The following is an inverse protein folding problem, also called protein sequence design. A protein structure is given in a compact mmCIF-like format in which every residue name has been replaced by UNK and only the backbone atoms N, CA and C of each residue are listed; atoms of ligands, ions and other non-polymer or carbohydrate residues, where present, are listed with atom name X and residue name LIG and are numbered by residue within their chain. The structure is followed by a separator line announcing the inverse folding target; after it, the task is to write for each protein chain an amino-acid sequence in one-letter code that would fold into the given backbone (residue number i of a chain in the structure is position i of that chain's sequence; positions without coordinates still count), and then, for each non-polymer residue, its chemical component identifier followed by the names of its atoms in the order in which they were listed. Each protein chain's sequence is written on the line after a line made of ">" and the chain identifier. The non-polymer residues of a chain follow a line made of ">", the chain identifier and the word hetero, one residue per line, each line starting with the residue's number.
data_IF_776820487326
#
_entry.id   IF_776820487326
#
_cell.length_a   1.000
_cell.length_b   1.000
_cell.length_c   1.000
_cell.angle_alpha   90.00
_cell.angle_beta   90.00
_cell.angle_gamma   90.00
#
_symmetry.space_group_name_H-M   'P 1'
#
loop_
_entity.id
_entity.type
_entity.pdbx_description
1 polymer ?
#
# COMPACT_ATOMS: atom_id res chain seq x y z
N UNK A 1 32.89 -87.30 2.31
CA UNK A 1 31.81 -86.15 1.04
C UNK A 1 32.51 -86.00 -0.30
N UNK A 2 32.86 -86.26 -0.80
CA UNK A 2 33.44 -85.98 -2.58
C UNK A 2 33.37 -86.62 -3.81
N UNK A 3 32.75 -85.91 -4.84
CA UNK A 3 33.53 -85.62 -5.79
C UNK A 3 32.66 -85.06 -7.01
N UNK A 4 33.36 -83.88 -7.38
CA UNK A 4 33.68 -83.62 -8.75
C UNK A 4 33.53 -83.65 -10.02
N UNK A 5 32.76 -83.42 -10.83
CA UNK A 5 33.52 -83.28 -11.99
C UNK A 5 32.74 -81.83 -12.85
N UNK A 6 33.24 -81.52 -13.25
CA UNK A 6 34.67 -81.25 -14.40
C UNK A 6 33.58 -81.48 -15.70
N UNK A 7 33.46 -80.18 -16.79
CA UNK A 7 34.59 -79.45 -17.39
C UNK A 7 34.03 -79.72 -18.74
N UNK A 8 33.88 -78.36 -19.44
CA UNK A 8 33.41 -78.53 -20.91
C UNK A 8 33.43 -77.21 -21.13
N UNK A 9 34.83 -76.92 -22.21
CA UNK A 9 35.48 -76.18 -22.24
C UNK A 9 34.92 -75.37 -24.35
N UNK A 10 34.62 -74.28 -24.70
CA UNK A 10 34.41 -73.89 -25.72
C UNK A 10 34.30 -73.99 -27.47
N UNK A 11 33.94 -73.02 -27.87
CA UNK A 11 33.51 -73.14 -29.51
C UNK A 11 33.88 -73.59 -30.28
N UNK A 12 33.66 -72.13 -31.90
CA UNK A 12 32.50 -71.93 -32.40
C UNK A 12 31.82 -73.01 -33.85
N UNK A 13 30.41 -72.49 -34.07
CA UNK A 13 30.04 -72.86 -35.84
C UNK A 13 29.54 -71.75 -36.38
N UNK A 14 29.39 -70.68 -37.13
CA UNK A 14 28.59 -70.14 -38.00
C UNK A 14 27.81 -70.29 -38.36
N UNK A 15 26.52 -69.60 -38.56
CA UNK A 15 25.56 -69.78 -39.32
C UNK A 15 25.25 -68.24 -39.99
N UNK A 16 25.02 -68.09 -41.32
CA UNK A 16 25.45 -67.16 -41.92
C UNK A 16 23.91 -66.24 -41.81
N UNK A 17 24.98 -64.92 -41.96
CA UNK A 17 24.02 -63.07 -42.10
C UNK A 17 22.72 -63.55 -42.86
N UNK A 18 21.27 -63.75 -42.68
CA UNK A 18 20.41 -63.57 -43.29
C UNK A 18 20.54 -62.08 -43.61
N UNK A 19 20.72 -61.17 -44.56
CA UNK A 19 20.68 -60.08 -45.54
C UNK A 19 18.87 -59.87 -45.55
N UNK A 20 19.20 -58.78 -44.15
CA UNK A 20 17.97 -57.99 -43.41
C UNK A 20 17.58 -56.47 -44.06
N UNK A 21 16.38 -56.85 -45.37
CA UNK A 21 16.57 -55.79 -45.94
C UNK A 21 15.73 -54.21 -45.39
N UNK A 22 16.05 -53.46 -45.16
CA UNK A 22 16.19 -51.82 -44.74
C UNK A 22 14.65 -51.36 -45.65
N UNK A 23 13.97 -51.01 -44.82
CA UNK A 23 12.63 -50.42 -45.43
C UNK A 23 11.58 -49.91 -45.06
N UNK A 24 10.40 -49.09 -45.32
CA UNK A 24 9.37 -48.33 -44.54
C UNK A 24 8.83 -49.09 -43.48
N UNK A 25 8.96 -48.90 -41.98
CA UNK A 25 8.84 -50.02 -41.10
C UNK A 25 9.19 -51.01 -40.24
N UNK A 26 10.79 -51.08 -40.94
CA UNK A 26 11.83 -52.40 -41.20
C UNK A 26 13.26 -51.69 -40.33
N UNK A 27 13.28 -51.01 -39.27
CA UNK A 27 14.24 -50.66 -38.61
C UNK A 27 15.98 -51.58 -38.65
N UNK A 28 16.77 -51.15 -39.00
CA UNK A 28 18.15 -51.99 -39.26
C UNK A 28 18.27 -52.76 -37.95
N UNK A 29 18.71 -54.04 -38.01
CA UNK A 29 18.51 -54.81 -37.34
C UNK A 29 19.34 -54.42 -35.87
N UNK A 30 20.51 -54.06 -36.26
CA UNK A 30 21.90 -53.80 -35.31
C UNK A 30 21.42 -52.60 -34.02
N UNK A 31 19.99 -51.87 -34.67
CA UNK A 31 19.62 -50.72 -34.14
C UNK A 31 18.61 -50.69 -33.03
N UNK A 32 17.91 -52.14 -33.26
CA UNK A 32 16.52 -52.79 -32.96
C UNK A 32 16.66 -52.79 -31.08
N UNK A 33 16.21 -52.08 -30.21
CA UNK A 33 16.38 -52.61 -28.73
C UNK A 33 16.35 -53.87 -28.55
N UNK A 34 16.75 -54.41 -27.92
CA UNK A 34 17.04 -56.09 -27.68
C UNK A 34 15.59 -56.40 -26.42
N UNK A 35 14.59 -57.13 -26.94
CA UNK A 35 13.76 -57.80 -26.34
C UNK A 35 14.11 -58.02 -24.46
N UNK A 36 13.29 -57.53 -23.69
CA UNK A 36 13.52 -57.13 -22.46
C UNK A 36 14.44 -56.01 -21.62
N UNK A 37 15.09 -55.05 -22.80
CA UNK A 37 15.87 -54.50 -22.25
C UNK A 37 15.27 -53.42 -22.85
N UNK A 38 14.83 -52.40 -22.62
CA UNK A 38 14.52 -50.85 -22.50
C UNK A 38 15.83 -50.51 -23.24
N UNK A 39 15.75 -49.20 -24.00
CA UNK A 39 17.00 -48.13 -24.24
C UNK A 39 17.31 -47.29 -23.63
N UNK A 40 16.41 -47.44 -22.84
CA UNK A 40 16.54 -46.69 -21.26
C UNK A 40 16.79 -47.34 -19.88
N UNK A 41 18.06 -48.29 -19.22
CA UNK A 41 17.54 -49.15 -18.79
C UNK A 41 17.63 -48.17 -17.15
N UNK A 42 17.69 -46.67 -17.19
CA UNK A 42 17.76 -46.29 -15.57
C UNK A 42 16.39 -45.37 -16.05
N UNK A 43 15.73 -45.64 -17.01
CA UNK A 43 14.47 -45.17 -17.00
C UNK A 43 14.46 -43.26 -16.85
N UNK A 44 13.63 -43.07 -16.68
CA UNK A 44 12.91 -42.07 -16.45
C UNK A 44 13.64 -41.34 -14.92
N UNK A 45 14.44 -40.61 -14.52
CA UNK A 45 14.83 -40.68 -12.69
C UNK A 45 13.90 -40.85 -12.11
N UNK A 46 13.62 -40.98 -11.06
CA UNK A 46 12.10 -41.43 -10.56
C UNK A 46 12.69 -39.88 -9.56
N UNK A 47 11.52 -39.15 -9.81
CA UNK A 47 11.10 -37.93 -8.78
C UNK A 47 11.97 -36.35 -9.64
N UNK A 48 11.90 -36.71 -10.84
CA UNK A 48 11.65 -35.23 -11.86
C UNK A 48 10.02 -34.58 -11.28
N UNK A 49 10.68 -33.38 -10.70
CA UNK A 49 10.18 -32.03 -9.92
C UNK A 49 9.30 -31.44 -11.52
N UNK A 50 8.40 -32.17 -12.39
CA UNK A 50 7.38 -31.83 -13.07
C UNK A 50 6.13 -31.36 -12.35
N UNK A 51 6.61 -31.18 -11.50
CA UNK A 51 5.28 -30.17 -10.25
C UNK A 51 5.61 -28.88 -9.81
N UNK A 52 5.44 -27.90 -10.98
CA UNK A 52 5.70 -26.49 -10.68
C UNK A 52 4.47 -26.65 -9.52
N UNK A 53 4.96 -25.85 -8.15
CA UNK A 53 3.72 -25.92 -7.14
C UNK A 53 2.41 -24.80 -8.22
N UNK A 54 1.28 -25.01 -7.64
CA UNK A 54 0.18 -23.82 -8.28
C UNK A 54 0.80 -22.59 -7.65
N UNK A 55 1.28 -22.77 -6.23
CA UNK A 55 1.80 -21.10 -5.56
C UNK A 55 3.44 -20.84 -6.58
N UNK A 56 4.04 -21.42 -7.30
CA UNK A 56 4.77 -21.16 -7.87
C UNK A 56 4.58 -20.05 -9.61
N UNK A 57 3.22 -21.14 -10.33
CA UNK A 57 2.90 -20.69 -11.54
C UNK A 57 1.73 -19.11 -11.11
N UNK A 58 1.46 -19.44 -10.25
CA UNK A 58 0.77 -17.70 -9.32
C UNK A 58 1.54 -16.40 -9.23
N UNK A 59 2.80 -17.05 -8.77
CA UNK A 59 3.78 -16.00 -8.08
C UNK A 59 4.22 -15.35 -9.83
N UNK A 60 4.53 -16.58 -10.39
CA UNK A 60 5.30 -16.11 -11.63
C UNK A 60 4.66 -15.67 -12.79
N UNK A 61 2.95 -15.66 -12.77
CA UNK A 61 1.98 -14.97 -13.65
C UNK A 61 2.05 -13.44 -12.84
N UNK A 62 1.85 -13.39 -11.54
CA UNK A 62 1.96 -12.09 -10.99
C UNK A 62 3.49 -11.21 -11.45
N UNK A 63 4.57 -11.94 -11.04
CA UNK A 63 5.48 -10.96 -11.71
C UNK A 63 5.85 -11.13 -13.19
N UNK A 64 5.44 -11.42 -14.26
CA UNK A 64 5.25 -11.15 -15.43
C UNK A 64 4.31 -9.91 -15.56
N UNK A 65 2.89 -9.81 -14.91
CA UNK A 65 2.27 -8.79 -14.97
C UNK A 65 2.82 -7.73 -14.37
N UNK A 66 3.64 -7.55 -13.55
CA UNK A 66 4.02 -6.50 -12.90
C UNK A 66 5.35 -6.09 -13.66
N UNK A 67 5.94 -6.91 -14.62
CA UNK A 67 7.11 -6.40 -15.17
C UNK A 67 7.38 -5.13 -16.22
N UNK A 68 7.74 -4.43 -16.07
CA UNK A 68 7.86 -3.04 -16.52
C UNK A 68 7.86 -3.16 -18.10
N UNK A 69 7.31 -2.79 -19.27
CA UNK A 69 7.88 -3.07 -20.93
C UNK A 69 7.65 -1.32 -20.96
N UNK A 70 8.02 -0.73 -22.04
CA UNK A 70 8.08 0.38 -23.28
C UNK A 70 7.17 0.08 -23.79
N UNK A 71 5.98 0.81 -24.03
CA UNK A 71 5.15 0.34 -25.26
C UNK A 71 4.96 2.63 -26.02
N UNK A 72 4.74 2.28 -26.95
CA UNK A 72 4.19 3.70 -28.03
C UNK A 72 2.59 3.78 -27.47
N UNK A 73 2.18 4.50 -27.06
CA UNK A 73 0.96 5.78 -26.68
C UNK A 73 0.96 7.17 -27.71
N UNK A 74 0.39 6.49 -29.08
CA UNK A 74 0.61 7.66 -30.33
C UNK A 74 1.63 8.28 -29.88
N UNK A 75 1.97 9.49 -29.54
CA UNK A 75 3.37 10.20 -30.14
C UNK A 75 4.31 9.99 -28.77
N UNK A 76 3.41 9.46 -27.30
CA UNK A 76 4.94 9.16 -26.55
C UNK A 76 4.83 7.99 -26.41
N UNK A 77 6.41 7.20 -25.95
CA UNK A 77 6.59 6.49 -25.06
C UNK A 77 6.10 6.26 -23.47
N UNK A 78 5.58 5.47 -23.31
CA UNK A 78 5.08 4.93 -21.54
C UNK A 78 6.14 3.86 -21.10
N UNK A 79 6.76 4.02 -20.01
CA UNK A 79 6.89 2.85 -19.07
C UNK A 79 6.04 2.74 -18.35
N UNK A 80 5.13 1.42 -18.43
CA UNK A 80 3.96 0.68 -17.92
C UNK A 80 4.10 -0.77 -18.12
N UNK A 81 3.48 -1.71 -16.53
CA UNK A 81 3.38 -2.47 -16.12
C UNK A 81 2.45 -3.44 -17.41
N UNK A 82 3.29 -5.29 -17.72
CA UNK A 82 2.53 -5.76 -18.77
C UNK A 82 0.91 -5.65 -18.06
N UNK A 83 0.49 -6.35 -17.37
CA UNK A 83 -0.90 -6.36 -16.93
C UNK A 83 -1.76 -4.83 -17.55
N UNK A 84 -1.46 -3.80 -16.90
CA UNK A 84 -1.75 -2.37 -17.31
C UNK A 84 -1.88 -2.01 -18.59
N UNK A 85 -0.70 -2.75 -19.60
CA UNK A 85 -0.46 -2.64 -20.75
C UNK A 85 -1.40 -3.16 -21.80
N UNK A 86 -1.73 -4.27 -21.21
CA UNK A 86 -2.55 -5.64 -21.96
C UNK A 86 -4.29 -4.92 -21.61
N UNK A 87 -4.78 -4.56 -20.46
CA UNK A 87 -5.89 -4.07 -20.55
C UNK A 87 -6.07 -2.69 -21.31
N UNK A 88 -5.10 -1.99 -21.16
CA UNK A 88 -5.08 -0.71 -22.59
C UNK A 88 -5.56 -1.04 -23.57
N UNK A 89 -4.45 -1.97 -24.38
CA UNK A 89 -4.66 -2.72 -25.53
C UNK A 89 -6.26 -3.42 -25.86
N UNK A 90 -6.55 -4.26 -24.98
CA UNK A 90 -8.01 -4.56 -24.84
C UNK A 90 -8.69 -3.71 -25.18
N UNK A 91 -8.88 -2.42 -23.69
CA UNK A 91 -9.80 -1.53 -24.25
C UNK A 91 -9.92 -0.67 -25.68
N UNK A 92 -8.39 -0.31 -25.91
CA UNK A 92 -8.27 0.26 -27.71
C UNK A 92 -8.64 -0.63 -28.56
N UNK A 93 -9.32 -1.60 -28.48
CA UNK A 93 -9.75 -2.58 -29.58
C UNK A 93 -11.25 -2.97 -29.19
N UNK A 94 -11.75 -2.68 -27.98
CA UNK A 94 -12.83 -2.83 -28.06
C UNK A 94 -13.85 -1.27 -28.18
N UNK A 95 -12.99 -0.43 -27.81
CA UNK A 95 -13.00 0.90 -28.74
C UNK A 95 -13.44 0.91 -30.11
N UNK A 96 -12.56 -0.09 -31.00
CA UNK A 96 -12.59 -0.23 -32.30
C UNK A 96 -13.55 -1.01 -32.66
N UNK A 97 -14.49 -1.85 -31.88
CA UNK A 97 -15.37 -2.58 -32.58
C UNK A 97 -15.18 -3.86 -32.41
N UNK A 98 -13.83 -4.56 -31.73
CA UNK A 98 -13.89 -5.99 -31.37
C UNK A 98 -14.86 -6.43 -30.74
N UNK A 99 -15.47 -7.06 -31.10
CA UNK A 99 -16.42 -8.13 -30.42
C UNK A 99 -16.10 -9.08 -29.52
N UNK A 100 -14.69 -9.52 -29.70
CA UNK A 100 -14.18 -10.88 -28.67
C UNK A 100 -13.48 -9.27 -27.67
N UNK A 101 -12.93 -8.18 -28.00
CA UNK A 101 -12.27 -7.12 -26.69
C UNK A 101 -12.99 -6.80 -26.23
N UNK A 102 -14.56 -6.11 -26.92
CA UNK A 102 -15.27 -5.73 -26.17
C UNK A 102 -15.96 -6.68 -25.20
N UNK A 103 -16.45 -7.84 -25.28
CA UNK A 103 -16.39 -9.25 -24.18
C UNK A 103 -15.78 -9.11 -23.13
N UNK A 104 -14.06 -8.91 -23.52
CA UNK A 104 -13.41 -9.03 -22.19
C UNK A 104 -12.61 -8.35 -21.33
N UNK A 105 -12.87 -6.76 -22.37
CA UNK A 105 -13.24 -5.96 -21.43
C UNK A 105 -14.65 -5.73 -20.06
N UNK A 106 -15.50 -6.25 -20.70
CA UNK A 106 -16.79 -5.96 -20.07
C UNK A 106 -16.19 -6.84 -18.94
N UNK A 107 -16.20 -8.55 -19.11
CA UNK A 107 -15.67 -9.13 -18.30
C UNK A 107 -15.09 -8.77 -16.92
N UNK A 108 -13.62 -8.38 -17.43
CA UNK A 108 -12.55 -7.60 -16.77
C UNK A 108 -13.53 -6.52 -16.23
N UNK A 109 -14.14 -5.27 -16.17
CA UNK A 109 -15.12 -4.42 -15.87
C UNK A 109 -16.37 -5.00 -14.52
N UNK A 110 -16.77 -6.02 -15.22
CA UNK A 110 -17.92 -6.32 -13.86
C UNK A 110 -17.26 -6.95 -12.91
N UNK A 111 -15.81 -7.66 -12.82
CA UNK A 111 -15.41 -8.80 -12.21
C UNK A 111 -14.34 -7.57 -10.96
N UNK A 112 -13.89 -6.42 -11.89
CA UNK A 112 -13.11 -5.58 -10.97
C UNK A 112 -14.34 -4.31 -10.14
N UNK A 113 -16.09 -4.30 -10.48
CA UNK A 113 -16.56 -3.63 -10.00
C UNK A 113 -17.47 -4.63 -8.81
N UNK A 114 -17.59 -5.95 -8.95
CA UNK A 114 -17.87 -6.81 -8.14
C UNK A 114 -17.02 -7.33 -6.78
N UNK A 115 -15.36 -6.99 -7.25
CA UNK A 115 -14.30 -7.02 -6.27
C UNK A 115 -14.32 -6.24 -5.42
N UNK A 116 -14.54 -4.68 -6.32
CA UNK A 116 -14.52 -3.49 -5.40
C UNK A 116 -15.80 -3.51 -4.30
N UNK A 117 -17.17 -3.63 -4.69
CA UNK A 117 -18.36 -4.00 -3.97
C UNK A 117 -18.30 -5.00 -3.18
N UNK A 118 -17.65 -5.71 -2.85
CA UNK A 118 -17.20 -7.08 -2.13
C UNK A 118 -16.52 -6.38 -0.94
N UNK A 119 -15.25 -5.77 -1.65
CA UNK A 119 -14.09 -5.18 -0.79
C UNK A 119 -14.61 -4.20 -0.02
N UNK A 120 -15.52 -3.59 0.09
CA UNK A 120 -16.42 -2.33 0.44
C UNK A 120 -17.22 -2.90 1.42
N UNK A 121 -18.21 -3.84 0.89
CA UNK A 121 -18.94 -4.13 1.87
C UNK A 121 -17.84 -4.76 3.39
N UNK A 122 -16.98 -5.38 2.72
CA UNK A 122 -16.30 -6.34 3.94
C UNK A 122 -15.51 -5.29 4.85
N UNK A 123 -14.93 -4.29 4.62
CA UNK A 123 -14.50 -2.79 4.94
C UNK A 123 -15.65 -2.20 5.97
N UNK A 124 -16.55 -2.04 5.50
CA UNK A 124 -17.71 -1.46 6.37
C UNK A 124 -18.04 -2.21 7.27
N UNK A 125 -18.03 -3.35 6.99
CA UNK A 125 -18.82 -4.51 7.96
C UNK A 125 -17.62 -4.20 9.30
N UNK A 126 -16.21 -4.63 8.71
CA UNK A 126 -15.88 -4.70 10.24
C UNK A 126 -15.42 -3.20 10.77
N UNK A 127 -15.31 -2.31 10.16
CA UNK A 127 -15.64 -1.03 10.74
C UNK A 127 -17.17 -0.61 11.80
N UNK A 128 -17.98 -1.12 11.48
CA UNK A 128 -18.77 -1.42 11.88
C UNK A 128 -18.97 -1.95 13.25
N UNK A 129 -18.23 -3.07 13.30
CA UNK A 129 -18.21 -4.23 14.26
C UNK A 129 -17.31 -3.90 15.32
N UNK A 130 -16.09 -2.86 14.64
CA UNK A 130 -15.21 -2.48 15.25
C UNK A 130 -15.99 -1.35 16.34
N UNK A 131 -16.45 -0.25 15.79
CA UNK A 131 -17.25 0.81 16.10
C UNK A 131 -18.50 0.68 17.48
N UNK A 132 -18.98 -0.54 17.11
CA UNK A 132 -20.34 -0.73 18.28
C UNK A 132 -18.87 -1.27 19.71
N UNK A 133 -18.22 -2.24 19.28
CA UNK A 133 -17.38 -2.84 20.38
C UNK A 133 -16.41 -1.85 21.14
N UNK A 134 -15.96 -0.88 20.18
CA UNK A 134 -15.66 0.44 21.01
C UNK A 134 -16.09 0.99 21.49
N UNK A 135 -17.38 1.46 21.35
CA UNK A 135 -18.47 2.23 22.26
C UNK A 135 -18.57 1.74 23.45
N UNK A 136 -19.27 0.58 22.87
CA UNK A 136 -19.85 -0.40 24.36
C UNK A 136 -18.95 -0.67 25.43
N UNK A 137 -17.50 -0.48 25.06
CA UNK A 137 -16.15 -0.65 25.64
C UNK A 137 -16.13 1.03 26.70
N UNK A 138 -16.15 1.69 26.00
CA UNK A 138 -16.13 3.18 26.12
C UNK A 138 -17.43 3.53 27.59
N UNK A 139 -18.62 2.91 27.10
CA UNK A 139 -19.51 3.36 28.62
C UNK A 139 -19.48 2.35 29.56
N UNK A 140 -18.59 1.23 29.30
CA UNK A 140 -18.44 0.05 30.02
C UNK A 140 -17.56 0.85 31.12
N UNK A 141 -16.56 1.43 30.71
CA UNK A 141 -15.31 2.05 30.85
C UNK A 141 -15.93 3.20 32.36
N UNK A 142 -16.97 4.07 30.92
CA UNK A 142 -17.51 4.83 32.12
C UNK A 142 -18.22 4.87 33.72
N UNK A 143 -19.21 3.56 33.16
CA UNK A 143 -20.20 3.15 34.24
C UNK A 143 -19.73 2.58 35.21
N UNK A 144 -18.01 1.92 35.45
CA UNK A 144 -17.18 1.73 36.31
C UNK A 144 -16.02 2.40 36.71
N UNK A 145 -15.68 3.57 35.95
CA UNK A 145 -15.29 4.26 36.57
C UNK A 145 -13.81 4.29 36.31
N UNK A 146 -13.56 3.28 35.11
CA UNK A 146 -12.06 2.45 34.95
C UNK A 146 -11.44 3.43 33.90
N UNK A 147 -10.32 4.13 34.70
CA UNK A 147 -9.62 5.84 33.87
C UNK A 147 -8.06 4.94 33.64
N UNK A 148 -7.96 3.82 33.98
CA UNK A 148 -6.31 3.65 34.25
C UNK A 148 -6.01 2.60 32.85
N UNK A 149 -6.80 2.64 31.73
CA UNK A 149 -6.60 1.52 30.55
C UNK A 149 -6.02 2.59 29.44
N UNK A 150 -5.28 1.99 28.46
CA UNK A 150 -5.29 2.26 27.27
C UNK A 150 -6.02 2.81 26.46
N UNK A 151 -5.85 3.95 25.83
CA UNK A 151 -6.73 4.44 24.89
C UNK A 151 -7.38 3.55 23.77
N UNK A 152 -8.64 3.64 23.55
CA UNK A 152 -8.39 2.86 22.27
C UNK A 152 -8.57 3.66 20.74
N UNK A 153 -7.50 3.20 20.11
CA UNK A 153 -7.14 3.56 19.07
C UNK A 153 -7.28 2.72 17.61
N UNK A 154 -8.28 3.12 16.25
CA UNK A 154 -8.73 4.33 16.34
C UNK A 154 -10.21 4.63 17.58
N UNK A 155 -10.61 5.93 17.60
CA UNK A 155 -11.45 6.09 18.51
C UNK A 155 -12.60 6.08 17.50
N UNK A 156 -14.17 5.21 17.88
CA UNK A 156 -15.03 5.25 17.52
C UNK A 156 -15.82 6.34 16.35
N UNK A 157 -15.75 7.28 17.22
CA UNK A 157 -16.34 8.46 16.36
C UNK A 157 -14.95 8.81 15.45
N UNK A 158 -13.84 8.67 15.12
CA UNK A 158 -13.27 8.80 14.33
C UNK A 158 -13.78 8.10 12.81
N UNK A 159 -14.37 7.14 13.06
CA UNK A 159 -15.64 6.31 12.13
C UNK A 159 -16.50 6.98 11.80
N UNK A 160 -16.71 7.44 10.14
CA UNK A 160 -17.53 8.20 9.73
C UNK A 160 -18.01 7.49 9.23
N UNK A 161 -19.16 7.03 9.25
CA UNK A 161 -20.01 6.15 8.19
C UNK A 161 -21.46 6.86 7.57
N UNK A 162 -21.14 7.28 5.64
CA UNK A 162 -22.10 8.11 5.25
C UNK A 162 -22.67 6.77 4.95
N UNK A 163 -24.19 6.76 5.71
CA UNK A 163 -24.76 5.59 4.97
C UNK A 163 -26.26 6.01 4.33
N UNK A 164 -26.32 7.38 4.14
CA UNK A 164 -27.42 7.89 3.72
C UNK A 164 -27.54 8.47 2.11
N UNK A 165 -26.52 8.88 1.75
CA UNK A 165 -25.68 9.36 0.22
C UNK A 165 -26.03 8.18 -0.42
N UNK A 166 -26.84 8.74 -1.96
CA UNK A 166 -27.52 7.46 -3.04
C UNK A 166 -26.32 6.59 -3.70
N UNK A 167 -24.92 6.98 -3.14
CA UNK A 167 -23.58 6.47 -3.37
C UNK A 167 -23.14 5.18 -2.54
N UNK A 168 -24.03 4.89 -1.23
CA UNK A 168 -23.78 3.64 -0.46
C UNK A 168 -22.43 3.54 -0.22
N UNK A 169 -22.52 4.45 1.14
CA UNK A 169 -20.94 3.90 2.63
C UNK A 169 -19.89 4.14 1.80
N UNK A 170 -19.52 5.48 1.63
CA UNK A 170 -18.25 5.97 1.83
C UNK A 170 -17.73 6.08 3.26
N UNK A 171 -17.00 5.40 3.74
CA UNK A 171 -15.94 5.31 5.08
C UNK A 171 -15.29 6.12 5.21
N UNK A 172 -14.80 7.19 5.81
CA UNK A 172 -13.77 8.04 6.36
C UNK A 172 -13.53 7.53 7.60
N UNK A 173 -12.16 7.73 7.66
CA UNK A 173 -11.44 7.79 8.99
C UNK A 173 -10.41 8.79 9.35
N UNK A 174 -10.97 9.83 10.27
CA UNK A 174 -9.95 10.93 10.50
C UNK A 174 -9.71 10.44 11.91
N UNK A 175 -8.17 10.80 11.60
CA UNK A 175 -7.60 10.58 13.02
C UNK A 175 -6.09 9.63 12.45
N UNK A 176 -5.45 9.13 13.49
CA UNK A 176 -4.27 8.06 13.41
C UNK A 176 -5.28 7.08 13.58
N UNK A 177 -5.04 5.80 12.97
CA UNK A 177 -5.13 4.39 12.92
C UNK A 177 -4.35 3.68 13.84
N UNK A 178 -2.81 4.45 14.02
CA UNK A 178 -2.06 3.43 15.28
C UNK A 178 -1.78 3.97 16.38
N UNK A 179 -1.15 3.78 17.06
CA UNK A 179 -0.66 4.35 18.56
C UNK A 179 0.76 5.05 17.97
N UNK A 180 1.43 4.99 16.92
CA UNK A 180 2.97 5.30 15.88
C UNK A 180 2.10 6.29 15.51
N UNK A 181 1.25 6.63 14.70
CA UNK A 181 0.56 7.47 13.93
C UNK A 181 0.21 8.62 14.92
N UNK A 182 -0.19 8.15 16.52
CA UNK A 182 -0.70 9.26 16.87
C UNK A 182 0.53 9.75 17.66
N UNK A 183 1.04 9.35 18.52
CA UNK A 183 2.52 9.70 18.93
C UNK A 183 3.68 10.38 17.70
N UNK A 184 3.27 9.93 16.69
CA UNK A 184 4.29 11.04 15.73
C UNK A 184 3.63 12.43 14.83
N UNK A 185 2.42 12.37 15.25
CA UNK A 185 1.11 13.62 14.98
C UNK A 185 1.45 14.00 16.52
N UNK A 186 1.78 14.06 17.63
CA UNK A 186 1.55 15.02 18.57
C UNK A 186 2.81 15.42 18.54
N UNK A 187 4.31 14.28 18.22
CA UNK A 187 5.39 14.89 18.55
C UNK A 187 5.47 16.15 17.08
N UNK A 188 4.92 15.75 16.07
CA UNK A 188 4.93 17.06 14.64
C UNK A 188 4.62 18.39 15.33
N UNK A 189 3.21 18.08 16.29
CA UNK A 189 2.34 19.35 16.64
C UNK A 189 3.70 20.22 17.71
N UNK A 190 4.07 19.83 18.73
CA UNK A 190 5.05 20.26 19.59
C UNK A 190 6.14 20.73 18.83
N UNK A 191 6.79 19.97 17.56
CA UNK A 191 7.54 21.07 17.36
C UNK A 191 7.00 21.94 16.30
N UNK A 192 5.83 22.02 16.00
CA UNK A 192 5.34 23.20 15.09
C UNK A 192 5.10 24.19 16.07
N UNK A 193 4.29 23.92 16.98
CA UNK A 193 4.41 25.03 18.47
C UNK A 193 5.38 25.69 18.89
N UNK A 194 6.62 25.04 19.31
CA UNK A 194 8.23 25.26 19.63
C UNK A 194 8.62 26.86 18.45
N UNK A 195 8.52 26.21 17.20
CA UNK A 195 8.33 27.30 15.64
C UNK A 195 8.18 28.03 16.26
N UNK A 196 6.63 28.04 16.17
CA UNK A 196 5.37 29.21 16.35
C UNK A 196 5.94 30.33 17.34
N UNK A 197 6.08 29.55 18.76
CA UNK A 197 6.46 30.13 19.86
C UNK A 197 7.93 31.55 20.06
N UNK A 198 8.89 30.49 19.33
CA UNK A 198 10.37 31.43 19.40
C UNK A 198 9.78 32.29 17.86
N UNK A 199 9.42 32.01 16.88
CA UNK A 199 8.67 33.19 15.97
C UNK A 199 8.35 34.48 16.40
N UNK A 200 7.22 34.15 17.71
CA UNK A 200 6.60 35.19 18.42
C UNK A 200 7.15 35.79 19.11
N UNK A 201 8.62 34.88 19.97
CA UNK A 201 9.20 35.96 20.58
C UNK A 201 9.94 36.94 19.67
N UNK A 202 10.72 36.66 18.71
CA UNK A 202 11.47 37.10 18.22
C UNK A 202 10.90 38.42 17.32
N UNK A 203 9.27 38.55 16.88
CA UNK A 203 8.48 39.56 16.83
C UNK A 203 8.36 40.13 18.14
N UNK A 204 8.15 40.02 18.62
CA UNK A 204 7.65 40.55 20.26
C UNK A 204 8.95 41.42 20.91
N UNK A 205 10.32 40.41 20.81
CA UNK A 205 11.59 41.37 20.91
C UNK A 205 11.54 42.79 19.74
N UNK A 206 11.40 42.56 18.55
CA UNK A 206 11.31 43.07 17.53
C UNK A 206 10.55 44.50 17.66
N UNK A 207 9.10 44.46 18.51
CA UNK A 207 8.00 44.89 18.60
C UNK A 207 8.62 46.16 19.34
N UNK A 208 9.08 45.36 20.77
CA UNK A 208 9.37 46.28 22.18
C UNK A 208 10.75 46.80 21.89
N UNK A 209 12.11 47.08 21.00
CA UNK A 209 12.79 47.78 20.38
C UNK A 209 12.38 48.76 19.44
N UNK A 210 11.53 48.26 18.74
CA UNK A 210 11.25 49.15 17.43
C UNK A 210 10.06 50.20 18.29
N UNK A 211 8.76 50.29 18.97
CA UNK A 211 8.34 51.04 20.00
C UNK A 211 9.11 51.54 21.06
N UNK A 212 10.31 51.37 21.67
CA UNK A 212 11.41 51.80 22.51
C UNK A 212 12.04 53.01 21.59
N UNK A 213 12.56 52.42 20.31
CA UNK A 213 12.98 53.44 19.34
C UNK A 213 12.31 54.47 18.94
N UNK A 214 10.80 54.43 18.63
CA UNK A 214 9.79 55.57 18.43
C UNK A 214 9.22 56.78 19.50
N UNK A 215 9.56 56.01 20.85
CA UNK A 215 9.33 57.18 21.90
C UNK A 215 10.37 58.00 21.70
N UNK A 216 11.99 57.83 21.56
CA UNK A 216 12.45 58.75 21.98
C UNK A 216 12.99 59.44 20.52
N UNK A 217 12.86 59.02 19.54
CA UNK A 217 12.86 59.65 18.12
C UNK A 217 11.78 60.49 17.74
N UNK A 218 12.79 61.99 17.64
CA UNK A 218 12.01 63.17 17.06
C UNK A 218 11.92 63.73 15.81
N UNK A 219 12.98 62.51 14.78
CA UNK A 219 12.94 62.67 13.78
C UNK A 219 11.64 62.73 12.60
N UNK A 220 10.88 63.38 11.81
CA UNK A 220 9.88 63.32 11.29
C UNK A 220 9.78 61.80 10.18
N UNK A 221 10.98 61.99 9.48
CA UNK A 221 11.28 60.77 8.27
C UNK A 221 11.84 59.18 9.18
N UNK A 222 11.76 59.06 10.26
CA UNK A 222 12.46 58.23 10.90
C UNK A 222 10.94 57.85 11.73
N UNK A 223 10.60 58.72 12.33
CA UNK A 223 9.07 58.31 12.74
C UNK A 223 8.21 57.42 11.89
N UNK A 224 8.31 58.13 10.40
CA UNK A 224 7.17 57.48 9.86
C UNK A 224 7.80 56.16 9.31
N UNK A 225 9.35 55.86 9.12
CA UNK A 225 9.93 54.43 8.90
C UNK A 225 9.28 53.03 9.88
N UNK A 226 9.75 53.94 11.21
CA UNK A 226 9.15 53.18 12.66
C UNK A 226 7.92 53.12 12.42
N UNK A 227 6.93 54.14 12.26
CA UNK A 227 5.70 53.41 12.73
C UNK A 227 5.10 52.28 11.16
N UNK A 228 5.46 52.42 10.20
CA UNK A 228 5.78 51.83 8.90
C UNK A 228 6.37 49.97 9.36
N UNK A 229 7.06 50.16 10.28
CA UNK A 229 7.81 48.65 10.51
C UNK A 229 6.99 48.09 11.75
N UNK A 230 6.87 49.33 12.76
CA UNK A 230 5.98 48.23 13.92
C UNK A 230 4.73 48.38 12.97
N UNK A 231 3.80 48.63 11.90
CA UNK A 231 2.53 48.16 11.54
C UNK A 231 2.65 46.93 10.47
N UNK A 232 4.00 46.59 9.97
CA UNK A 232 4.41 45.63 9.53
C UNK A 232 4.51 44.34 10.22
N UNK A 233 4.87 44.43 11.35
CA UNK A 233 5.23 43.21 11.60
C UNK A 233 4.23 42.99 12.80
N UNK A 234 3.10 43.96 13.44
CA UNK A 234 1.52 43.56 13.67
C UNK A 234 0.94 42.66 12.35
N UNK A 235 1.18 43.06 11.81
CA UNK A 235 0.37 42.70 10.03
C UNK A 235 0.91 41.09 10.68
N UNK A 236 2.18 40.47 10.47
CA UNK A 236 2.88 39.71 10.15
C UNK A 236 2.33 38.58 11.23
N UNK A 237 2.22 39.29 12.61
CA UNK A 237 1.75 38.27 13.85
C UNK A 237 0.50 37.95 13.65
N UNK A 238 -0.20 38.58 13.32
CA UNK A 238 -2.28 38.83 13.02
C UNK A 238 -2.19 37.28 11.62
N UNK A 239 -1.14 37.60 10.75
CA UNK A 239 -1.42 36.29 10.06
C UNK A 239 -1.26 35.03 10.55
N UNK A 240 -0.13 35.51 10.84
CA UNK A 240 0.42 33.83 11.27
C UNK A 240 -0.46 33.51 12.84
N UNK A 241 -0.89 34.02 13.47
CA UNK A 241 -2.15 33.86 14.39
C UNK A 241 -3.43 33.20 13.46
N UNK A 242 -3.83 33.86 12.59
CA UNK A 242 -4.92 33.51 12.18
C UNK A 242 -4.79 32.20 10.97
N UNK A 243 -3.65 31.78 10.82
CA UNK A 243 -3.07 30.68 9.85
C UNK A 243 -2.80 29.46 11.18
N UNK A 244 -2.45 29.48 12.26
CA UNK A 244 -2.42 28.77 13.57
C UNK A 244 -3.94 28.37 13.96
N UNK A 245 -4.65 29.24 13.68
CA UNK A 245 -6.21 28.75 14.33
C UNK A 245 -7.03 28.31 13.05
N UNK A 246 -6.22 28.20 11.77
CA UNK A 246 -6.96 27.14 10.87
C UNK A 246 -6.30 25.96 10.81
N UNK A 247 -4.60 26.20 11.17
CA UNK A 247 -4.19 24.49 11.28
C UNK A 247 -5.04 24.27 12.75
N UNK A 248 -5.24 24.68 13.80
CA UNK A 248 -5.96 24.49 14.96
C UNK A 248 -7.23 23.56 14.61
N UNK A 249 -7.99 24.46 13.85
CA UNK A 249 -9.65 24.17 13.17
C UNK A 249 -9.51 22.55 12.29
N UNK A 250 -8.32 22.75 11.39
CA UNK A 250 -8.25 21.21 10.69
C UNK A 250 -8.13 20.32 11.52
N UNK A 251 -7.58 20.26 12.79
CA UNK A 251 -6.98 18.92 13.60
C UNK A 251 -8.26 19.27 14.90
N UNK A 252 -9.07 20.14 15.05
CA UNK A 252 -10.10 19.92 16.13
C UNK A 252 -11.41 19.00 15.86
N UNK A 253 -11.35 18.50 14.78
CA UNK A 253 -12.07 17.04 14.35
C UNK A 253 -11.37 15.82 14.89
N UNK A 254 -9.90 15.56 14.99
CA UNK A 254 -9.42 14.37 15.77
C UNK A 254 -9.03 14.51 16.88
N UNK A 255 -9.86 15.43 17.60
CA UNK A 255 -9.75 15.46 18.93
C UNK A 255 -8.44 16.47 19.83
N UNK A 256 -7.31 16.55 19.19
CA UNK A 256 -6.12 16.47 19.66
C UNK A 256 -5.78 17.94 20.39
N UNK A 257 -6.87 19.35 19.92
CA UNK A 257 -6.40 20.40 20.01
C UNK A 257 -7.84 21.16 20.46
N UNK A 258 -7.56 21.51 21.97
CA UNK A 258 -8.59 22.83 22.18
C UNK A 258 -8.20 23.85 22.08
N UNK A 259 -6.95 23.99 21.91
CA UNK A 259 -6.32 25.40 22.16
C UNK A 259 -6.98 25.77 20.86
N UNK A 260 -7.06 27.24 21.60
CA UNK A 260 -7.70 28.36 20.14
C UNK A 260 -6.55 28.93 20.03
N UNK A 261 -5.13 28.85 20.32
CA UNK A 261 -4.02 29.97 20.45
C UNK A 261 -3.12 29.12 20.41
N UNK A 262 -2.05 28.37 19.59
CA UNK A 262 -0.59 27.67 19.32
C UNK A 262 0.48 28.85 19.94
N UNK A 263 0.22 29.87 20.07
CA UNK A 263 0.73 30.99 20.18
C UNK A 263 1.06 31.38 22.25
N UNK A 264 -0.14 31.03 22.73
CA UNK A 264 -0.62 31.63 24.11
C UNK A 264 -0.63 30.46 25.27
N UNK A 265 -1.37 29.51 24.52
CA UNK A 265 -2.11 28.34 25.15
C UNK A 265 -1.41 27.19 25.78
N UNK A 266 -1.23 26.63 27.07
CA UNK A 266 -0.35 25.49 26.76
C UNK A 266 -1.17 24.39 26.13
N UNK A 267 -0.96 23.66 25.27
CA UNK A 267 -1.46 22.16 24.75
C UNK A 267 -1.97 21.62 25.67
N UNK A 268 -3.00 21.61 26.24
CA UNK A 268 -3.79 20.40 27.07
C UNK A 268 -4.60 20.05 25.83
N UNK A 269 -3.96 18.33 25.32
CA UNK A 269 -4.58 17.87 24.73
C UNK A 269 -6.01 16.65 25.25
N UNK A 270 -6.38 18.21 25.67
CA UNK A 270 -8.33 17.60 25.91
C UNK A 270 -8.79 16.75 25.12
N UNK A 271 -8.46 15.50 24.91
CA UNK A 271 -9.88 14.65 24.10
C UNK A 271 -10.40 15.28 24.71
N UNK A 272 -11.96 15.50 24.07
CA UNK A 272 -13.39 15.75 24.63
C UNK A 272 -14.18 14.74 25.31
N UNK A 273 -13.32 13.20 25.25
CA UNK A 273 -13.72 12.48 26.16
C UNK A 273 -12.88 12.13 27.44
N UNK A 274 -12.21 12.84 27.81
CA UNK A 274 -11.32 12.39 28.82
C UNK A 274 -11.67 13.75 29.91
N UNK A 275 -12.11 13.54 31.03
CA UNK A 275 -12.87 14.14 32.24
C UNK A 275 -11.36 14.64 32.72
#
# INVERSE_FOLDING_TARGET
>A
MSKSRSGGSEPPSDKPERNYEVGYGKPPAERKFRPGRSGNPAGRPRGSKNKIKDSDIISLVLSEAQRVIKINDGERSIKTPVAQAVVRSIGINAMKGDPRSQRQFTEILFTAERERARIERENISALMDYKIRAEKELERRARLGITGLPEIIPHPDQIILDLRNERNGEVWIVGPLTKEEKDSSIAFYEEFRDDCRQMLQVFKNRLAVSEQALAEETRPAVVRRLKKAIERDRDVIKSHKSKSEEMCEKFRPWGFIETRDLWEEPIELKFPWAP
#
